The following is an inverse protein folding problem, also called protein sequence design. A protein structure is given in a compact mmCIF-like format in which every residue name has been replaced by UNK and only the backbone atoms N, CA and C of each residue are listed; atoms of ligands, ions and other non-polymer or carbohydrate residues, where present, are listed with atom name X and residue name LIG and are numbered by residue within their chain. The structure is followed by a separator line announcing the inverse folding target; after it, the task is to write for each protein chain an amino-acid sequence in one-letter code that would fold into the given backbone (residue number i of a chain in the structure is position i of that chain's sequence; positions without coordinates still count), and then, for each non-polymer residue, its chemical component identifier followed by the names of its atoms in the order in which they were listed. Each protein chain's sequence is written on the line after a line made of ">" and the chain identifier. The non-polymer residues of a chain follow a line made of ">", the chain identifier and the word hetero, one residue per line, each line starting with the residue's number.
data_IF_029246968164
#
_entry.id   IF_029246968164
#
_cell.length_a   1.000
_cell.length_b   1.000
_cell.length_c   1.000
_cell.angle_alpha   90.00
_cell.angle_beta   90.00
_cell.angle_gamma   90.00
#
_symmetry.space_group_name_H-M   'P 1'
#
loop_
_entity.id
_entity.type
_entity.pdbx_description
1 polymer ?
#
# COMPACT_ATOMS: atom_id res chain seq x y z
N UNK A 1 18.57 7.60 -6.38
CA UNK A 1 17.74 6.81 -7.07
C UNK A 1 16.67 7.63 -6.43
N UNK A 2 15.92 8.34 -7.52
CA UNK A 2 14.29 9.01 -7.07
C UNK A 2 13.78 7.48 -7.06
N UNK A 3 12.53 7.98 -6.29
CA UNK A 3 11.40 6.95 -5.80
C UNK A 3 10.79 6.56 -7.24
N UNK A 4 10.05 7.63 -8.22
CA UNK A 4 9.57 7.00 -9.83
C UNK A 4 10.65 6.26 -10.51
N UNK A 5 11.64 5.95 -10.22
CA UNK A 5 12.19 5.01 -10.90
C UNK A 5 12.39 3.71 -10.24
N UNK A 6 11.36 3.83 -9.26
CA UNK A 6 11.54 2.21 -8.83
C UNK A 6 10.03 1.80 -7.99
N UNK A 7 9.01 2.63 -7.84
CA UNK A 7 8.19 2.42 -8.36
C UNK A 7 7.15 1.70 -8.70
N UNK A 8 6.00 1.24 -8.37
CA UNK A 8 4.88 0.59 -9.26
C UNK A 8 4.22 1.03 -9.40
N UNK A 9 3.58 1.28 -11.17
CA UNK A 9 2.72 2.22 -11.38
C UNK A 9 0.99 1.77 -11.34
N UNK A 10 1.43 0.21 -11.72
CA UNK A 10 -0.19 -0.20 -12.05
C UNK A 10 -0.33 -0.72 -10.32
N UNK A 11 -1.26 -0.23 -9.42
CA UNK A 11 -1.45 -0.67 -8.57
C UNK A 11 -2.95 -1.36 -7.82
N UNK A 12 -3.04 -1.95 -7.63
CA UNK A 12 -4.01 -1.98 -6.85
C UNK A 12 -5.05 -1.12 -6.14
N UNK A 13 -6.10 -0.80 -6.20
CA UNK A 13 -7.16 -0.31 -6.11
C UNK A 13 -8.60 -0.36 -5.49
N UNK A 14 -9.25 -0.21 -4.18
CA UNK A 14 -10.09 -0.81 -3.89
C UNK A 14 -10.78 0.25 -3.58
N UNK A 15 -12.37 0.37 -3.23
CA UNK A 15 -13.25 1.09 -2.53
C UNK A 15 -13.59 0.87 -0.83
N UNK A 16 -14.03 1.78 -0.28
CA UNK A 16 -14.17 1.67 0.80
C UNK A 16 -14.99 0.15 1.46
N UNK A 17 -16.32 0.48 0.12
CA UNK A 17 -17.20 -1.08 0.38
C UNK A 17 -16.76 -2.23 0.04
N UNK A 18 -15.54 -2.43 -0.27
CA UNK A 18 -15.00 -3.82 -0.81
C UNK A 18 -14.80 -4.73 0.63
N UNK A 19 -15.43 -5.36 0.61
CA UNK A 19 -15.11 -6.95 1.82
C UNK A 19 -13.78 -7.19 2.05
N UNK A 20 -13.03 -7.54 3.20
CA UNK A 20 -11.96 -8.20 3.35
C UNK A 20 -11.55 -9.41 2.28
N UNK A 21 -12.67 -10.09 1.76
CA UNK A 21 -12.43 -11.66 1.52
C UNK A 21 -12.17 -10.66 -0.44
N UNK A 22 -12.88 -10.21 -0.68
CA UNK A 22 -12.70 -9.65 -1.76
C UNK A 22 -11.56 -8.82 -2.09
N UNK A 23 -11.05 -8.27 -0.84
CA UNK A 23 -9.31 -7.89 -1.57
C UNK A 23 -8.49 -8.31 -0.91
N UNK A 24 -8.67 -9.87 -0.63
CA UNK A 24 -7.49 -10.68 0.08
C UNK A 24 -7.45 -11.56 -1.29
N UNK A 25 -8.48 -11.80 -2.16
CA UNK A 25 -8.57 -12.49 -3.27
C UNK A 25 -7.84 -12.03 -4.39
N UNK A 26 -8.21 -10.29 -4.51
CA UNK A 26 -7.37 -9.46 -5.72
C UNK A 26 -5.37 -9.31 -5.10
N UNK A 27 -5.40 -9.13 -4.06
CA UNK A 27 -4.11 -8.93 -3.36
C UNK A 27 -3.33 -10.49 -3.83
N UNK A 28 -3.85 -11.66 -3.44
CA UNK A 28 -3.50 -12.92 -3.58
C UNK A 28 -3.37 -12.93 -5.35
N UNK A 29 -4.59 -12.65 -6.00
CA UNK A 29 -4.08 -12.98 -7.65
C UNK A 29 -3.10 -12.09 -8.25
N UNK A 30 -2.88 -10.75 -7.61
CA UNK A 30 -1.89 -9.56 -8.38
C UNK A 30 -0.45 -10.24 -7.26
N UNK A 31 -0.51 -11.03 -6.14
CA UNK A 31 0.56 -11.31 -5.70
C UNK A 31 1.24 -9.88 -4.40
N UNK A 32 0.20 -8.51 -4.56
CA UNK A 32 0.69 -7.58 -3.77
C UNK A 32 0.39 -7.82 -2.15
N UNK A 33 0.83 -7.28 -1.36
CA UNK A 33 0.95 -6.73 0.07
C UNK A 33 0.02 -6.09 0.41
N UNK A 34 -0.55 -5.31 -0.46
CA UNK A 34 -1.43 -3.95 -0.20
C UNK A 34 -2.42 -3.75 -1.01
N UNK A 35 -3.31 -3.14 -0.95
CA UNK A 35 -4.36 -2.11 -1.98
C UNK A 35 -4.42 -0.57 -1.20
N UNK A 36 -4.60 -0.01 -2.36
CA UNK A 36 -4.78 1.53 -2.00
C UNK A 36 -6.62 1.58 -2.04
N UNK A 37 -6.82 2.55 -1.16
CA UNK A 37 -8.26 2.70 -1.03
C UNK A 37 -8.23 4.06 -1.51
N UNK A 38 -9.29 3.98 -2.49
CA UNK A 38 -9.25 5.75 -3.35
C UNK A 38 -10.69 5.91 -3.45
N UNK A 39 -10.94 7.11 -3.51
CA UNK A 39 -12.50 7.42 -4.18
C UNK A 39 -12.25 8.27 -5.43
N UNK A 40 -12.19 7.97 -6.58
CA UNK A 40 -12.06 8.67 -7.93
C UNK A 40 -10.33 8.64 -7.76
N UNK A 41 -9.67 9.71 -8.06
CA UNK A 41 -8.11 10.04 -7.80
C UNK A 41 -7.47 9.82 -6.26
N UNK A 42 -8.47 9.95 -5.72
CA UNK A 42 -8.07 10.67 -4.33
C UNK A 42 -7.72 9.63 -3.31
N UNK A 43 -6.38 9.29 -2.77
CA UNK A 43 -5.99 9.03 -1.59
C UNK A 43 -6.80 8.66 -0.02
N UNK A 44 -7.89 7.70 -0.17
CA UNK A 44 -8.26 7.58 1.37
C UNK A 44 -7.58 6.44 2.37
N UNK A 45 -6.65 5.80 2.34
CA UNK A 45 -6.40 4.72 2.47
C UNK A 45 -5.40 4.23 2.35
N UNK A 46 -4.73 3.15 2.97
CA UNK A 46 -3.76 1.26 2.86
C UNK A 46 -4.72 0.58 3.67
N UNK A 47 -4.77 -0.83 2.73
CA UNK A 47 -5.32 -1.28 3.28
C UNK A 47 -4.08 -2.76 3.04
N UNK A 48 -3.21 -3.17 4.04
CA UNK A 48 -2.23 -4.36 3.67
C UNK A 48 -2.84 -5.63 4.29
N UNK A 49 -1.92 -6.79 4.21
CA UNK A 49 -2.34 -7.67 4.55
C UNK A 49 -2.09 -8.06 6.11
N UNK A 50 -1.58 -6.91 6.84
CA UNK A 50 -1.46 -7.11 8.67
C UNK A 50 -3.05 -6.80 8.97
N UNK A 51 -3.38 -5.97 7.76
CA UNK A 51 -4.58 -5.69 8.61
C UNK A 51 -5.88 -7.04 8.32
N UNK A 52 -5.49 -7.61 7.13
CA UNK A 52 -6.19 -8.63 7.42
C UNK A 52 -6.01 -9.28 8.81
N UNK A 53 -4.44 -9.66 9.40
CA UNK A 53 -4.14 -10.76 10.46
C UNK A 53 -4.88 -9.89 11.71
N UNK A 54 -4.96 -8.40 11.58
CA UNK A 54 -5.77 -8.03 12.75
C UNK A 54 -7.28 -8.44 13.19
N UNK A 55 -8.02 -7.61 11.60
CA UNK A 55 -9.58 -8.21 11.36
C UNK A 55 -9.71 -9.70 11.84
N UNK A 56 -9.07 -10.84 11.34
CA UNK A 56 -9.46 -11.68 11.86
C UNK A 56 -8.91 -12.41 13.16
N UNK A 57 -7.89 -11.96 13.82
CA UNK A 57 -7.36 -11.98 15.16
C UNK A 57 -8.27 -11.83 16.21
N UNK A 58 -9.56 -10.57 15.99
CA UNK A 58 -10.84 -9.60 16.39
C UNK A 58 -11.73 -10.97 16.28
N UNK A 59 -12.26 -10.86 15.56
CA UNK A 59 -13.38 -11.62 14.13
C UNK A 59 -13.06 -12.88 13.39
N UNK A 60 -13.36 -14.05 13.61
CA UNK A 60 -12.87 -14.82 12.61
C UNK A 60 -13.66 -14.83 11.39
N UNK A 61 -15.10 -14.10 11.82
CA UNK A 61 -16.21 -13.58 10.34
C UNK A 61 -15.48 -12.75 9.75
N UNK A 62 -14.99 -11.74 9.83
CA UNK A 62 -14.38 -10.56 9.47
C UNK A 62 -14.30 -10.50 8.04
N UNK A 63 -14.15 -11.34 7.51
CA UNK A 63 -14.81 -11.59 6.40
C UNK A 63 -15.37 -11.24 5.15
N UNK A 64 -16.37 -10.39 5.56
CA UNK A 64 -17.59 -9.95 5.25
C UNK A 64 -17.65 -8.87 5.79
N UNK A 65 -16.47 -8.25 6.49
CA UNK A 65 -16.53 -6.69 6.47
C UNK A 65 -15.66 -6.22 5.38
N UNK A 66 -16.73 -4.53 5.38
CA UNK A 66 -15.41 -3.70 4.76
C UNK A 66 -14.05 -3.52 5.32
N UNK A 67 -13.38 -3.22 4.22
CA UNK A 67 -11.52 -2.87 4.71
C UNK A 67 -11.92 -1.02 4.76
N UNK A 68 -12.52 -0.80 5.17
CA UNK A 68 -12.69 0.63 5.16
C UNK A 68 -12.48 0.99 6.66
N UNK A 69 -13.06 -0.08 7.27
CA UNK A 69 -12.89 -0.35 9.07
C UNK A 69 -11.96 -0.74 9.60
N UNK A 70 -10.67 -1.17 8.65
CA UNK A 70 -9.74 -2.04 9.17
C UNK A 70 -8.67 -1.32 8.52
N UNK A 71 -8.80 -0.46 7.23
CA UNK A 71 -7.51 0.15 6.63
C UNK A 71 -6.61 1.49 7.35
N UNK A 72 -5.48 1.96 7.15
CA UNK A 72 -4.68 3.44 7.72
C UNK A 72 -5.86 3.99 7.36
N UNK A 73 -6.20 5.26 7.72
CA UNK A 73 -6.73 6.12 6.90
C UNK A 73 -5.66 6.95 6.84
N UNK A 74 -5.45 8.66 5.69
CA UNK A 74 -4.44 8.68 5.65
C UNK A 74 -2.90 8.66 5.85
N UNK A 75 -2.80 7.82 5.01
CA UNK A 75 -1.74 7.04 4.98
C UNK A 75 -0.36 7.99 4.92
N UNK A 76 0.97 8.00 5.51
CA UNK A 76 2.36 8.79 4.90
C UNK A 76 1.86 8.23 3.83
N UNK A 77 3.02 9.47 3.39
CA UNK A 77 2.77 9.34 1.12
C UNK A 77 4.16 9.83 1.15
N UNK A 78 4.23 9.63 0.37
CA UNK A 78 6.15 10.69 -0.72
C UNK A 78 5.84 10.51 -2.25
N UNK A 79 6.68 12.07 -2.08
CA UNK A 79 6.87 12.02 -3.82
C UNK A 79 7.32 11.57 -4.55
N UNK A 80 6.89 11.44 -6.06
CA UNK A 80 8.29 10.61 -6.95
C UNK A 80 9.06 11.76 -7.25
N UNK A 81 9.09 12.69 -6.37
CA UNK A 81 10.79 12.97 -6.31
C UNK A 81 11.80 13.05 -5.21
N UNK A 82 10.97 11.73 -4.41
CA UNK A 82 12.11 11.76 -3.15
C UNK A 82 13.12 10.63 -3.36
N UNK A 83 13.94 10.84 -2.83
CA UNK A 83 14.89 9.92 -3.29
C UNK A 83 14.08 8.44 -2.33
N UNK A 84 15.36 6.83 -2.97
CA UNK A 84 14.96 5.97 -2.42
C UNK A 84 14.84 5.66 -0.45
N UNK A 85 16.54 6.38 -0.79
CA UNK A 85 16.58 6.21 0.79
C UNK A 85 16.21 6.95 1.89
N UNK A 86 15.25 8.44 1.48
CA UNK A 86 14.27 8.97 2.34
C UNK A 86 13.06 7.71 2.78
N UNK A 87 12.59 7.64 1.32
CA UNK A 87 11.56 6.28 1.42
C UNK A 87 11.98 5.50 2.39
N UNK A 88 12.80 4.47 2.06
CA UNK A 88 13.44 3.40 3.63
C UNK A 88 13.60 4.16 4.71
N UNK A 89 13.91 5.40 5.16
CA UNK A 89 14.17 5.77 6.31
C UNK A 89 12.66 5.88 7.01
N UNK A 90 11.86 6.33 5.89
CA UNK A 90 10.55 6.44 7.11
C UNK A 90 9.64 4.86 6.82
N UNK A 91 9.85 4.17 5.94
CA UNK A 91 9.50 2.80 6.58
C UNK A 91 10.06 2.02 7.50
N UNK A 92 11.19 2.63 7.91
CA UNK A 92 12.01 1.97 8.88
C UNK A 92 11.37 2.13 9.93
N UNK A 93 11.16 3.51 10.37
CA UNK A 93 10.69 4.66 11.46
C UNK A 93 9.85 4.32 11.96
N UNK A 94 8.40 4.36 11.11
CA UNK A 94 7.45 4.02 10.82
C UNK A 94 6.96 2.65 11.24
N UNK A 95 7.38 1.60 10.74
CA UNK A 95 7.68 0.19 10.98
C UNK A 95 6.36 -0.37 10.09
N UNK A 96 6.25 0.19 8.86
CA UNK A 96 5.68 -0.24 7.25
C UNK A 96 6.24 -0.50 6.32
N UNK A 97 5.64 -1.19 5.19
CA UNK A 97 6.75 -1.79 4.06
C UNK A 97 6.29 -0.87 3.02
N UNK A 98 4.94 -0.08 2.86
CA UNK A 98 4.61 0.42 1.81
C UNK A 98 4.48 2.20 2.22
N UNK A 99 4.55 2.54 0.53
CA UNK A 99 4.68 4.27 0.96
C UNK A 99 3.58 4.25 -0.46
N UNK A 100 2.29 4.90 -0.37
CA UNK A 100 1.89 5.65 -1.57
C UNK A 100 2.35 6.79 -2.30
N UNK A 101 2.83 6.78 -3.38
CA UNK A 101 3.37 8.06 -4.10
C UNK A 101 2.30 8.79 -4.66
N UNK A 102 2.35 10.07 -3.79
CA UNK A 102 1.52 11.34 -4.23
C UNK A 102 2.33 12.37 -4.35
N UNK A 103 1.56 12.95 -5.92
CA UNK A 103 2.84 14.01 -6.52
C UNK A 103 0.72 15.02 -6.91
N UNK A 104 1.27 15.95 -6.14
CA UNK A 104 0.26 17.00 -6.66
C UNK A 104 -1.38 16.53 -5.91
N UNK A 105 -1.50 15.59 -5.14
CA UNK A 105 -2.86 15.38 -4.57
C UNK A 105 -3.16 13.86 -5.56
N UNK A 106 -2.53 13.70 -6.19
CA UNK A 106 -3.16 12.32 -7.14
C UNK A 106 -1.91 11.59 -6.24
N UNK A 107 -2.67 10.15 -6.45
CA UNK A 107 -1.63 9.11 -6.09
C UNK A 107 -1.27 8.79 -7.76
N UNK A 108 0.12 8.53 -7.76
CA UNK A 108 0.70 8.07 -9.25
C UNK A 108 1.76 7.13 -9.35
N UNK A 109 1.23 6.35 -8.05
CA UNK A 109 2.07 4.56 -7.74
C UNK A 109 2.38 3.99 -6.32
N UNK A 110 2.87 3.16 -6.26
CA UNK A 110 3.27 2.68 -4.68
C UNK A 110 4.89 2.27 -4.50
N UNK A 111 5.13 2.29 -3.76
CA UNK A 111 6.95 2.16 -3.51
C UNK A 111 6.39 0.66 -2.05
N UNK A 112 6.83 -0.29 -2.09
CA UNK A 112 7.06 -0.94 -1.29
C UNK A 112 8.81 -1.13 -1.09
N UNK A 113 9.00 -2.10 0.23
CA UNK A 113 9.73 -2.42 0.42
C UNK A 113 10.39 -3.66 -0.52
N UNK A 114 9.70 -4.30 -0.86
CA UNK A 114 9.82 -5.19 -2.01
C UNK A 114 10.64 -4.88 -3.07
N UNK A 115 9.87 -3.46 -3.49
CA UNK A 115 10.50 -3.04 -4.39
C UNK A 115 12.20 -2.12 -4.83
N UNK A 116 12.09 -1.86 -3.27
CA UNK A 116 13.78 -1.29 -2.95
C UNK A 116 14.36 -2.37 -3.11
N UNK A 117 14.22 -3.97 -2.16
CA UNK A 117 14.53 -5.01 -2.50
C UNK A 117 15.64 -5.37 -3.38
N UNK A 118 13.91 -5.44 -4.67
CA UNK A 118 14.60 -5.99 -6.54
C UNK A 118 15.41 -4.91 -6.75
N UNK A 119 15.47 -3.86 -6.74
CA UNK A 119 16.30 -2.78 -7.04
C UNK A 119 18.13 -3.22 -6.78
N UNK A 120 18.14 -3.53 -5.21
CA UNK A 120 19.11 -3.90 -4.79
C UNK A 120 20.09 -5.68 -5.76
N UNK A 121 19.07 -5.89 -5.66
CA UNK A 121 19.65 -7.78 -5.96
C UNK A 121 19.86 -7.36 -7.30
N UNK A 122 19.19 -6.47 -7.76
CA UNK A 122 19.43 -6.40 -9.38
C UNK A 122 20.59 -5.42 -9.57
N UNK A 123 21.57 -5.39 -9.37
CA UNK A 123 23.23 -5.01 -9.10
C UNK A 123 22.90 -3.48 -8.75
N UNK A 124 22.44 -2.52 -7.78
CA UNK A 124 22.68 -1.33 -7.64
C UNK A 124 23.90 -1.20 -6.78
#
# INVERSE_FOLDING_TARGET
>A
MKVREVMTQVVLTSEVGTTIAEAASLMAQRRVGSALVVEGQRLLGIFTERDIVKALSQDASATHQAIGHWMTRNPQTISSDATVEEALQRMVEGGFRHLPVVDDDRMVGMLSMRDISRTRVQGE
#
